data_IF_519745676403
#
_entry.id   IF_519745676403
#
_cell.length_a   1.000
_cell.length_b   1.000
_cell.length_c   1.000
_cell.angle_alpha   90.00
_cell.angle_beta   90.00
_cell.angle_gamma   90.00
#
_symmetry.space_group_name_H-M   'P 1'
#
loop_
_entity.id
_entity.type
_entity.pdbx_description
1 polymer ?
#
# COMPACT_ATOMS: atom_id res chain seq x y z
N UNK A 1 5.76 15.68 -15.81
CA UNK A 1 7.05 14.80 -16.19
C UNK A 1 7.25 13.46 -15.66
N UNK A 2 7.08 13.39 -14.52
CA UNK A 2 7.60 11.64 -13.77
C UNK A 2 6.65 11.08 -14.47
N UNK A 3 5.78 11.17 -14.59
CA UNK A 3 4.16 10.26 -14.74
C UNK A 3 4.77 9.33 -16.34
N UNK A 4 5.30 10.21 -17.31
CA UNK A 4 5.47 9.86 -18.74
C UNK A 4 6.82 8.70 -18.51
N UNK A 5 7.81 9.65 -17.69
CA UNK A 5 9.10 8.61 -17.32
C UNK A 5 8.54 7.07 -16.81
N UNK A 6 7.61 6.94 -15.81
CA UNK A 6 7.23 5.64 -14.99
C UNK A 6 6.17 4.94 -15.76
N UNK A 7 5.12 6.03 -17.17
CA UNK A 7 4.70 4.67 -18.18
C UNK A 7 5.59 4.47 -18.75
N UNK A 8 7.11 4.63 -19.52
CA UNK A 8 7.76 4.23 -20.58
C UNK A 8 8.18 2.86 -19.75
N UNK A 9 8.26 2.84 -18.30
CA UNK A 9 8.76 1.19 -18.15
C UNK A 9 7.32 0.38 -17.53
N UNK A 10 6.23 0.29 -18.22
CA UNK A 10 4.90 -0.42 -17.98
C UNK A 10 4.96 -1.66 -19.11
N UNK A 11 5.16 -2.11 -19.50
CA UNK A 11 5.31 -3.20 -20.47
C UNK A 11 3.99 -3.40 -21.09
N UNK A 12 3.21 -3.51 -20.27
CA UNK A 12 1.60 -3.79 -20.81
C UNK A 12 0.78 -2.68 -21.69
N UNK A 13 1.94 -1.50 -21.41
CA UNK A 13 0.83 0.23 -21.47
C UNK A 13 0.61 0.28 -23.51
N UNK A 14 -0.91 0.21 -23.85
CA UNK A 14 -1.76 0.84 -24.72
C UNK A 14 -1.42 2.06 -25.71
N UNK A 15 -0.05 2.60 -24.94
CA UNK A 15 0.21 4.18 -25.37
C UNK A 15 -1.05 4.99 -25.43
N UNK A 16 -1.76 4.74 -24.11
CA UNK A 16 -2.74 6.07 -24.11
C UNK A 16 -2.44 6.27 -22.70
N UNK A 17 -2.67 7.61 -22.44
CA UNK A 17 -2.41 8.19 -20.93
C UNK A 17 -3.47 8.33 -20.53
N UNK A 18 -3.78 8.25 -19.17
CA UNK A 18 -4.94 8.04 -18.35
C UNK A 18 -5.08 9.27 -18.29
N UNK A 19 -6.38 10.52 -17.93
CA UNK A 19 -6.73 11.05 -17.51
C UNK A 19 -6.29 11.95 -15.98
N UNK A 20 -5.67 12.90 -15.65
CA UNK A 20 -5.07 12.94 -14.80
C UNK A 20 -6.46 13.31 -13.72
N UNK A 21 -6.16 12.98 -12.16
CA UNK A 21 -6.80 12.65 -11.38
C UNK A 21 -7.46 14.31 -10.89
N UNK A 22 -6.11 14.76 -10.80
CA UNK A 22 -6.67 16.60 -10.47
C UNK A 22 -5.91 17.13 -12.01
N UNK A 23 -6.95 17.84 -12.35
CA UNK A 23 -6.72 19.19 -14.02
C UNK A 23 -6.24 20.29 -13.61
N UNK A 24 -6.27 20.67 -12.06
CA UNK A 24 -6.53 22.15 -12.39
C UNK A 24 -5.69 22.11 -10.70
N UNK A 25 -4.71 23.29 -10.35
CA UNK A 25 -3.90 24.08 -11.16
C UNK A 25 -2.95 22.86 -12.09
N UNK A 26 -3.07 22.08 -11.83
CA UNK A 26 -2.05 21.44 -12.79
C UNK A 26 -2.63 20.32 -13.06
N UNK A 27 -1.99 19.08 -14.21
CA UNK A 27 -2.52 18.40 -14.37
C UNK A 27 -1.83 16.99 -13.29
N UNK A 28 -2.39 16.72 -12.39
CA UNK A 28 -1.40 15.38 -11.35
C UNK A 28 -2.19 14.46 -11.75
N UNK A 29 -1.29 12.88 -11.23
CA UNK A 29 -2.16 11.70 -11.49
C UNK A 29 -1.56 11.28 -9.82
N UNK A 30 -2.29 10.44 -9.45
CA UNK A 30 -2.14 9.13 -8.12
C UNK A 30 -1.15 7.82 -8.26
N UNK A 31 0.15 7.72 -7.64
CA UNK A 31 0.16 6.33 -7.48
C UNK A 31 -0.83 5.38 -7.68
N UNK A 32 -2.14 5.28 -7.53
CA UNK A 32 -3.09 4.52 -7.51
C UNK A 32 -3.46 4.28 -9.27
N UNK A 33 -3.85 5.59 -9.58
CA UNK A 33 -3.97 5.45 -11.35
C UNK A 33 -2.88 4.86 -12.07
N UNK A 34 -1.71 5.07 -11.24
CA UNK A 34 -0.67 4.58 -11.94
C UNK A 34 -0.67 2.56 -12.15
N UNK A 35 -1.41 2.37 -10.51
CA UNK A 35 -0.92 1.45 -10.21
C UNK A 35 -2.00 0.29 -10.87
N UNK A 36 -3.23 1.07 -11.21
CA UNK A 36 -4.94 0.50 -11.85
C UNK A 36 -4.42 -0.11 -13.08
N UNK A 37 -3.37 0.67 -13.60
CA UNK A 37 -3.01 0.46 -15.14
C UNK A 37 -1.96 -1.20 -15.27
N UNK A 38 -1.46 -1.10 -14.58
CA UNK A 38 -0.30 -2.18 -14.06
C UNK A 38 -0.99 -3.44 -13.79
N UNK A 39 -2.58 -3.68 -13.19
CA UNK A 39 -3.73 -4.42 -12.84
C UNK A 39 -4.06 -5.16 -14.07
N UNK A 40 -3.73 -6.38 -14.42
CA UNK A 40 -4.50 -6.92 -15.48
C UNK A 40 -6.00 -7.58 -15.77
N UNK A 41 -6.87 -7.27 -16.83
CA UNK A 41 -8.23 -7.51 -16.91
C UNK A 41 -9.07 -7.00 -15.26
N UNK A 42 -10.66 -7.87 -15.56
CA UNK A 42 -11.04 -7.33 -14.95
C UNK A 42 -11.48 -7.70 -13.93
N UNK A 43 -10.45 -7.97 -13.06
CA UNK A 43 -10.63 -8.28 -11.57
C UNK A 43 -10.99 -7.71 -10.22
N UNK A 44 -11.79 -7.84 -8.72
CA UNK A 44 -12.47 -7.46 -8.19
C UNK A 44 -11.68 -8.05 -7.15
N UNK A 45 -11.40 -7.29 -5.90
CA UNK A 45 -10.85 -7.71 -4.77
C UNK A 45 -11.28 -6.37 -3.32
N UNK A 46 -11.17 -6.59 -2.29
CA UNK A 46 -11.74 -6.54 -1.22
C UNK A 46 -11.01 -6.75 -0.18
N UNK A 47 -9.79 -5.90 0.22
CA UNK A 47 -8.97 -6.33 1.62
C UNK A 47 -8.97 -5.20 2.62
N UNK A 48 -8.18 -5.45 3.64
CA UNK A 48 -7.91 -4.25 4.50
C UNK A 48 -6.13 -4.20 4.68
N UNK A 49 -5.92 -3.47 4.95
CA UNK A 49 -4.07 -2.61 5.37
C UNK A 49 -3.86 -3.66 6.48
N UNK A 50 -2.38 -3.34 6.26
CA UNK A 50 -2.35 -4.22 7.98
C UNK A 50 -2.80 -3.44 9.41
N UNK A 51 -3.10 -2.26 9.21
CA UNK A 51 -3.53 -1.19 10.32
C UNK A 51 -4.77 -0.43 10.20
N UNK A 52 -5.47 -1.41 9.38
CA UNK A 52 -7.21 -1.05 9.61
C UNK A 52 -7.77 -1.27 10.56
N UNK A 53 -7.94 -0.24 11.72
CA UNK A 53 -9.07 -0.56 12.50
C UNK A 53 -10.30 -1.19 12.99
N UNK A 54 -10.37 -1.83 13.69
CA UNK A 54 -11.66 -3.10 13.86
C UNK A 54 -12.69 -2.69 14.03
N UNK A 55 -12.85 -1.40 14.52
CA UNK A 55 -14.23 -0.92 14.59
C UNK A 55 -14.59 -0.16 13.35
N UNK A 56 -13.84 0.40 12.29
CA UNK A 56 -13.73 1.21 11.11
C UNK A 56 -15.26 0.56 10.63
N UNK A 57 -15.28 -0.63 10.20
CA UNK A 57 -16.21 -1.78 9.49
C UNK A 57 -17.16 -1.37 10.07
N UNK A 58 -17.61 -1.28 11.18
CA UNK A 58 -18.67 -1.15 12.16
C UNK A 58 -19.50 0.46 12.37
N UNK A 59 -18.68 1.24 11.65
CA UNK A 59 -18.49 3.31 12.09
C UNK A 59 -19.44 3.72 10.89
N UNK A 60 -19.52 4.44 10.81
CA UNK A 60 -20.21 5.16 9.93
C UNK A 60 -19.07 5.44 8.34
N UNK A 61 -17.96 5.78 8.82
CA UNK A 61 -16.89 5.72 7.80
C UNK A 61 -15.90 4.13 7.01
N UNK A 62 -16.93 3.45 6.65
CA UNK A 62 -17.03 1.89 6.45
C UNK A 62 -16.46 1.50 4.77
N UNK A 63 -16.95 2.67 4.29
CA UNK A 63 -16.32 2.58 2.69
C UNK A 63 -15.39 3.85 2.11
N UNK A 64 -15.33 4.84 3.34
CA UNK A 64 -14.16 5.95 3.04
C UNK A 64 -13.46 6.25 4.26
N UNK A 65 -12.51 4.95 3.90
CA UNK A 65 -11.68 5.00 5.38
C UNK A 65 -10.94 6.27 5.34
N UNK A 66 -10.73 7.03 6.41
CA UNK A 66 -10.19 8.16 7.30
C UNK A 66 -8.79 7.53 6.59
N UNK A 67 -8.06 6.34 7.34
CA UNK A 67 -6.90 6.22 6.84
C UNK A 67 -6.00 5.44 6.04
N UNK A 68 -7.21 5.35 4.85
CA UNK A 68 -6.95 4.53 3.34
C UNK A 68 -6.51 3.31 3.66
N UNK A 69 -7.24 2.29 4.53
CA UNK A 69 -7.18 1.04 5.07
C UNK A 69 -7.95 0.38 4.16
N UNK A 70 -9.02 0.67 3.48
CA UNK A 70 -9.76 -0.21 2.98
C UNK A 70 -9.68 -0.39 1.60
N UNK A 71 -8.88 -1.36 1.43
CA UNK A 71 -8.55 -1.97 -0.18
C UNK A 71 -9.51 -2.23 -1.17
N UNK A 72 -9.81 -1.48 -1.59
CA UNK A 72 -11.04 -2.18 -3.22
C UNK A 72 -10.37 -1.87 -4.56
N UNK A 73 -10.12 -3.02 -4.89
CA UNK A 73 -9.84 -3.01 -6.34
C UNK A 73 -11.43 -3.63 -7.33
N UNK A 74 -11.81 -2.61 -8.31
CA UNK A 74 -12.99 -2.83 -8.74
C UNK A 74 -12.79 -2.75 -10.33
N UNK A 75 -13.14 -4.28 -11.38
CA UNK A 75 -12.95 -3.62 -12.36
C UNK A 75 -11.51 -3.53 -13.11
N UNK A 76 -10.60 -3.94 -12.46
CA UNK A 76 -9.01 -4.13 -12.35
C UNK A 76 -8.70 -2.49 -12.22
N UNK A 77 -9.52 -1.47 -11.55
CA UNK A 77 -8.88 -0.37 -11.46
C UNK A 77 -8.82 -0.68 -9.38
N UNK A 78 -7.62 0.31 -9.32
CA UNK A 78 -7.51 0.51 -7.60
C UNK A 78 -8.39 1.57 -7.38
N UNK A 79 -9.04 1.29 -6.75
CA UNK A 79 -10.35 2.37 -6.56
C UNK A 79 -10.25 3.42 -4.96
N UNK A 80 -9.54 2.71 -4.08
CA UNK A 80 -9.34 3.17 -2.62
C UNK A 80 -8.10 2.19 -1.88
N UNK A 81 -7.43 2.76 -1.07
CA UNK A 81 -6.84 1.40 0.01
C UNK A 81 -4.96 1.37 -0.70
N UNK A 82 -4.62 1.52 0.69
CA UNK A 82 -2.99 1.64 0.81
C UNK A 82 -2.92 -0.15 0.66
N UNK A 83 -1.79 -0.46 -0.54
CA UNK A 83 -1.69 -1.81 -0.52
C UNK A 83 -0.46 -2.34 0.43
N UNK A 84 -0.41 -3.70 0.95
CA UNK A 84 0.54 -3.65 2.20
C UNK A 84 0.63 -5.37 1.32
N UNK A 85 1.43 -6.29 2.44
CA UNK A 85 1.47 -8.02 2.40
C UNK A 85 0.39 -8.46 2.66
N UNK A 86 -0.67 -7.66 2.95
CA UNK A 86 -1.68 -8.37 2.95
C UNK A 86 -2.88 -8.31 1.82
N UNK A 87 -2.03 -7.60 0.94
CA UNK A 87 -3.04 -7.05 -0.73
C UNK A 87 -1.83 -8.01 -1.66
N UNK A 88 -0.86 -7.62 -1.55
CA UNK A 88 0.12 -8.27 -2.74
C UNK A 88 1.16 -9.36 -2.21
N UNK A 89 0.84 -9.64 -1.09
CA UNK A 89 1.97 -10.74 -0.59
C UNK A 89 1.20 -12.52 -0.56
N UNK A 90 1.71 -13.59 0.13
CA UNK A 90 1.34 -14.53 -0.22
C UNK A 90 0.06 -15.38 0.27
N UNK A 91 -0.76 -14.45 1.12
CA UNK A 91 -1.76 -14.93 1.57
C UNK A 91 -2.77 -15.55 0.74
N UNK A 92 -3.48 -16.37 1.55
CA UNK A 92 -5.07 -16.65 0.41
C UNK A 92 -5.88 -15.41 0.12
N UNK A 93 -6.21 -15.07 -1.00
CA UNK A 93 -7.39 -14.14 -1.35
C UNK A 93 -6.69 -12.91 -1.21
N UNK A 94 -5.30 -12.94 -1.72
CA UNK A 94 -4.56 -11.73 -2.21
C UNK A 94 -4.89 -11.41 -3.24
N UNK A 95 -4.16 -10.10 -3.89
CA UNK A 95 -4.47 -9.90 -5.45
C UNK A 95 -4.00 -10.86 -6.48
N UNK A 96 -2.70 -11.22 -6.03
CA UNK A 96 -1.90 -12.20 -6.93
C UNK A 96 -2.69 -13.51 -6.67
N UNK A 97 -3.35 -13.97 -6.11
CA UNK A 97 -3.80 -15.22 -6.08
C UNK A 97 -5.25 -15.06 -6.49
N UNK A 98 -5.78 -13.77 -6.85
CA UNK A 98 -7.28 -13.79 -7.41
C UNK A 98 -6.70 -13.42 -9.11
N UNK A 99 -5.67 -13.12 -8.95
CA UNK A 99 -5.14 -13.03 -10.59
C UNK A 99 -4.82 -14.29 -11.57
N UNK A 100 -4.40 -14.97 -10.01
CA UNK A 100 -3.75 -16.36 -10.89
C UNK A 100 -5.20 -17.07 -11.35
N UNK A 101 -6.11 -17.01 -10.50
CA UNK A 101 -7.27 -18.02 -10.36
C UNK A 101 -8.02 -17.62 -11.68
N UNK A 102 -8.34 -16.08 -11.90
CA UNK A 102 -9.19 -15.45 -12.51
C UNK A 102 -8.30 -15.28 -14.13
N UNK A 103 -7.16 -15.19 -14.10
CA UNK A 103 -6.48 -14.84 -15.33
C UNK A 103 -5.21 -15.71 -15.81
N UNK A 104 -5.20 -17.01 -15.15
CA UNK A 104 -3.77 -17.68 -15.39
C UNK A 104 -2.70 -16.91 -14.88
N UNK A 105 -1.97 -18.35 -14.88
CA UNK A 105 -0.56 -18.44 -14.70
C UNK A 105 0.26 -17.55 -15.51
N UNK A 106 0.35 -17.45 -16.83
CA UNK A 106 1.32 -16.64 -17.43
C UNK A 106 0.71 -14.99 -17.67
N UNK A 107 -0.40 -14.90 -17.28
CA UNK A 107 -0.86 -13.32 -16.98
C UNK A 107 -0.84 -13.01 -15.56
N UNK A 108 -0.75 -13.92 -14.08
CA UNK A 108 0.17 -13.44 -13.41
C UNK A 108 1.50 -13.42 -13.10
N UNK A 109 1.84 -14.00 -14.15
CA UNK A 109 3.27 -14.12 -13.92
C UNK A 109 4.41 -12.41 -14.56
N UNK A 110 3.33 -12.39 -15.66
CA UNK A 110 3.42 -11.02 -16.19
C UNK A 110 3.42 -9.58 -15.03
N UNK A 111 1.73 -9.76 -14.59
CA UNK A 111 1.71 -9.07 -13.43
C UNK A 111 2.74 -8.73 -12.49
N UNK A 112 3.11 -9.65 -12.06
CA UNK A 112 4.43 -9.61 -11.05
C UNK A 112 5.65 -8.86 -12.00
N UNK A 113 6.09 -9.27 -12.80
CA UNK A 113 7.11 -8.18 -13.90
C UNK A 113 6.52 -6.46 -13.59
N UNK A 114 5.51 -6.48 -14.36
CA UNK A 114 4.88 -5.35 -14.33
C UNK A 114 5.22 -4.40 -13.33
N UNK A 115 4.71 -5.11 -11.89
CA UNK A 115 4.85 -4.27 -10.44
C UNK A 115 6.39 -4.29 -10.36
N UNK A 116 7.02 -4.96 -10.27
CA UNK A 116 8.67 -4.67 -10.04
C UNK A 116 9.33 -3.76 -10.77
N UNK A 117 8.57 -3.94 -12.18
CA UNK A 117 9.37 -3.01 -12.98
C UNK A 117 9.11 -1.63 -13.10
N UNK A 118 7.77 -1.22 -12.53
CA UNK A 118 7.09 0.13 -12.78
C UNK A 118 7.69 0.80 -11.05
N UNK A 119 7.78 -0.09 -9.73
CA UNK A 119 7.70 0.15 -8.98
C UNK A 119 9.36 0.47 -8.63
N UNK A 120 10.30 -0.16 -8.89
CA UNK A 120 11.72 0.03 -8.79
C UNK A 120 12.17 0.84 -9.79
N UNK A 121 11.46 1.58 -10.52
CA UNK A 121 11.73 2.92 -10.99
C UNK A 121 11.26 3.89 -10.91
N UNK A 122 10.16 4.26 -10.26
CA UNK A 122 9.50 4.66 -9.30
C UNK A 122 10.48 5.01 -7.74
N UNK A 123 10.71 3.89 -7.09
CA UNK A 123 11.68 3.50 -6.23
C UNK A 123 13.40 4.75 -6.44
N UNK A 124 13.34 4.74 -7.61
CA UNK A 124 15.06 5.52 -7.91
C UNK A 124 14.58 6.87 -7.87
N UNK A 125 13.27 7.69 -7.80
CA UNK A 125 12.69 8.79 -8.04
C UNK A 125 12.34 9.03 -6.18
N UNK A 126 11.57 8.49 -5.74
CA UNK A 126 10.91 8.86 -4.37
C UNK A 126 12.69 8.44 -3.10
N UNK A 127 13.29 7.44 -3.37
CA UNK A 127 14.41 6.76 -2.83
C UNK A 127 13.34 6.46 -1.27
N UNK A 128 14.32 5.45 -0.69
CA UNK A 128 13.87 4.76 0.35
C UNK A 128 15.41 4.54 1.63
N UNK A 129 15.66 5.03 2.54
CA UNK A 129 16.72 5.15 3.38
C UNK A 129 16.10 4.49 5.01
N UNK A 130 17.34 4.07 5.64
CA UNK A 130 16.77 4.02 7.30
C UNK A 130 18.27 4.11 7.65
N UNK A 131 18.07 5.30 9.10
CA UNK A 131 19.57 5.14 9.84
C UNK A 131 18.90 5.86 11.64
N UNK A 132 20.18 6.26 12.06
CA UNK A 132 20.24 6.47 13.30
C UNK A 132 19.04 6.84 13.87
N UNK A 133 18.28 7.82 13.14
CA UNK A 133 17.39 9.00 13.45
C UNK A 133 16.05 8.33 13.62
N UNK A 134 15.77 7.26 13.22
CA UNK A 134 14.54 6.99 12.59
C UNK A 134 14.25 5.63 14.50
N UNK A 135 15.64 5.03 15.38
CA UNK A 135 15.78 4.60 16.13
C UNK A 135 15.81 5.26 17.21
N UNK A 136 15.69 6.91 17.17
CA UNK A 136 15.79 7.65 18.47
C UNK A 136 14.27 8.05 18.58
N UNK A 137 13.67 7.80 19.49
CA UNK A 137 12.52 8.32 20.65
C UNK A 137 12.51 10.03 20.90
N UNK A 138 11.29 10.36 21.10
CA UNK A 138 11.20 11.70 21.61
C UNK A 138 11.45 11.23 22.71
N UNK A 139 11.90 12.41 23.81
CA UNK A 139 12.16 12.83 25.31
C UNK A 139 10.94 12.04 26.17
N UNK A 140 9.78 12.52 25.49
CA UNK A 140 8.63 12.05 26.34
C UNK A 140 8.36 10.44 26.23
N UNK A 141 8.69 10.01 24.95
CA UNK A 141 8.27 8.49 25.04
C UNK A 141 9.59 8.05 25.94
N UNK A 142 10.26 8.29 26.08
CA UNK A 142 11.79 8.01 27.00
C UNK A 142 11.63 8.20 28.31
N UNK A 143 11.05 9.25 28.96
CA UNK A 143 10.84 9.12 30.53
C UNK A 143 9.47 8.17 30.61
N UNK A 144 8.09 8.04 29.57
CA UNK A 144 7.74 7.33 29.45
C UNK A 144 8.10 5.51 29.70
N UNK A 145 9.07 4.91 28.86
CA UNK A 145 9.79 4.04 28.92
C UNK A 145 10.15 3.85 29.98
N UNK A 146 11.09 4.63 30.57
CA UNK A 146 11.73 4.82 32.21
C UNK A 146 10.97 4.59 33.22
N UNK A 147 9.64 5.29 33.16
CA UNK A 147 8.46 5.06 34.00
C UNK A 147 8.19 3.64 34.23
N UNK A 148 7.77 2.88 32.78
CA UNK A 148 7.28 1.63 33.01
C UNK A 148 8.02 0.64 33.46
N UNK A 149 9.65 0.94 32.93
CA UNK A 149 10.64 -0.41 33.37
C UNK A 149 10.42 -0.48 34.97
N UNK A 150 10.52 0.89 35.48
CA UNK A 150 10.84 1.15 37.26
C UNK A 150 9.49 0.56 37.69
N UNK A 151 8.42 0.58 37.52
CA UNK A 151 7.27 0.22 38.01
C UNK A 151 6.93 -0.99 37.89
N UNK A 152 7.43 -1.46 36.54
CA UNK A 152 7.77 -3.37 36.46
C UNK A 152 9.17 -3.70 37.73
N UNK A 153 10.22 -2.95 37.88
CA UNK A 153 10.79 -3.56 38.49
C UNK A 153 10.05 -3.44 40.30
N UNK A 154 9.36 -2.66 40.26
CA UNK A 154 9.24 -2.85 41.75
C UNK A 154 8.23 -3.62 41.93
N UNK A 155 7.17 -3.94 41.10
CA UNK A 155 5.95 -4.76 40.91
C UNK A 155 6.50 -6.49 41.16
N UNK A 156 7.97 -6.78 40.53
CA UNK A 156 8.68 -7.90 40.90
C UNK A 156 9.27 -8.00 42.16
N UNK A 157 9.41 -7.19 43.00
CA UNK A 157 10.66 -7.02 44.15
C UNK A 157 8.68 -7.24 45.35
N UNK A 158 8.06 -6.73 45.31
CA UNK A 158 6.92 -7.08 45.90
C UNK A 158 6.46 -8.44 45.80
N UNK A 159 6.98 -9.14 44.74
CA UNK A 159 6.50 -10.90 45.11
C UNK A 159 7.63 -11.46 45.72
N UNK A 160 8.97 -11.15 45.44
CA UNK A 160 9.83 -11.95 45.64
C UNK A 160 10.20 -11.78 47.62
#
# INVERSE_FOLDING_TARGET
EQMMNILMFLPSWDGKMPQPCILKPKPLWTGKQIFSLIIPGNVNMIRTHGTHPDEEDDGPYKWISPGDTKVMVEHGELVMGTLCKKTLGTSAGSLLHICMLELGHEVCGRFYGNIQTVINNWLLLEGHSIGIGDTIADPQTYLEIQKAIKKAKEDVIEVI
#
